data_IF_404858247722
#
_entry.id   IF_404858247722
#
_cell.length_a   1.000
_cell.length_b   1.000
_cell.length_c   1.000
_cell.angle_alpha   90.00
_cell.angle_beta   90.00
_cell.angle_gamma   90.00
#
_symmetry.space_group_name_H-M   'P 1'
#
loop_
_entity.id
_entity.type
_entity.pdbx_description
1 polymer ?
#
# COMPACT_ATOMS: atom_id res chain seq x y z
N UNK A 1 -19.30 -26.61 6.80
CA UNK A 1 -18.32 -27.87 7.71
C UNK A 1 -17.46 -27.20 7.87
N UNK A 2 -16.52 -26.96 7.40
CA UNK A 2 -15.00 -25.92 7.83
C UNK A 2 -14.86 -24.37 7.48
N UNK A 3 -15.89 -24.16 6.93
CA UNK A 3 -15.96 -22.62 6.59
C UNK A 3 -17.02 -21.90 7.47
N UNK A 4 -17.62 -22.31 8.02
CA UNK A 4 -18.33 -21.65 9.38
C UNK A 4 -17.93 -21.32 10.33
N UNK A 5 -16.24 -21.60 10.64
CA UNK A 5 -15.43 -21.33 11.84
C UNK A 5 -14.37 -20.28 11.43
N UNK A 6 -14.69 -19.94 10.23
CA UNK A 6 -14.13 -19.15 8.97
C UNK A 6 -14.68 -17.33 8.83
N UNK A 7 -16.20 -17.51 9.05
CA UNK A 7 -16.54 -16.48 8.82
C UNK A 7 -17.20 -15.44 9.81
N UNK A 8 -16.64 -14.30 9.83
CA UNK A 8 -17.73 -12.58 10.80
C UNK A 8 -18.14 -12.13 9.87
N UNK A 9 -19.78 -12.52 9.67
CA UNK A 9 -20.37 -11.57 8.64
C UNK A 9 -20.30 -10.05 9.39
N UNK A 10 -19.46 -8.64 8.43
CA UNK A 10 -19.96 -7.45 8.80
C UNK A 10 -20.91 -6.73 7.93
N UNK A 11 -21.87 -6.52 8.97
CA UNK A 11 -22.92 -5.41 7.80
C UNK A 11 -22.89 -4.20 8.22
N UNK A 12 -22.37 -3.23 7.25
CA UNK A 12 -22.16 -1.96 7.98
C UNK A 12 -23.20 -1.17 7.05
N UNK A 13 -23.63 -0.70 8.05
CA UNK A 13 -25.51 0.65 7.89
C UNK A 13 -24.51 1.88 7.51
N UNK A 14 -24.63 2.52 6.45
CA UNK A 14 -24.51 4.08 6.37
C UNK A 14 -25.62 4.86 7.30
N UNK A 15 -25.40 5.39 8.23
CA UNK A 15 -26.27 6.54 8.74
C UNK A 15 -26.12 7.84 7.97
N UNK A 16 -27.36 8.17 6.81
CA UNK A 16 -27.30 9.27 6.51
C UNK A 16 -27.70 10.53 7.45
N UNK A 17 -27.21 11.79 7.04
CA UNK A 17 -27.43 12.50 7.76
C UNK A 17 -28.82 12.89 8.34
N UNK A 18 -29.77 12.14 7.39
CA UNK A 18 -31.10 12.69 7.46
C UNK A 18 -32.15 11.41 7.48
N UNK A 19 -31.54 10.17 7.71
CA UNK A 19 -31.76 8.83 8.35
C UNK A 19 -32.54 7.96 6.80
N UNK A 20 -32.49 8.71 5.46
CA UNK A 20 -32.74 7.71 4.51
C UNK A 20 -31.57 6.95 3.78
N UNK A 21 -31.34 5.43 3.87
CA UNK A 21 -30.91 4.58 3.10
C UNK A 21 -30.14 4.96 1.34
N UNK A 22 -28.62 5.46 1.49
CA UNK A 22 -28.44 5.62 0.68
C UNK A 22 -26.94 4.48 0.24
N UNK A 23 -27.11 4.10 -1.37
CA UNK A 23 -26.04 3.59 -1.62
C UNK A 23 -26.04 1.86 -1.54
N UNK A 24 -25.49 1.31 -2.39
CA UNK A 24 -25.32 -0.30 -2.78
C UNK A 24 -24.09 -0.67 -1.33
N UNK A 25 -24.64 -1.40 -0.31
CA UNK A 25 -23.54 -2.12 0.47
C UNK A 25 -22.77 -2.92 -0.06
N UNK A 26 -21.31 -2.89 0.82
CA UNK A 26 -20.20 -3.99 0.44
C UNK A 26 -20.80 -4.85 1.73
N UNK A 27 -21.11 -6.23 1.24
CA UNK A 27 -20.96 -7.26 2.31
C UNK A 27 -19.96 -7.90 2.51
N UNK A 28 -19.37 -7.49 3.78
CA UNK A 28 -17.77 -8.12 3.77
C UNK A 28 -17.42 -9.07 4.55
N UNK A 29 -17.04 -9.68 4.05
CA UNK A 29 -16.62 -10.98 4.84
C UNK A 29 -15.09 -11.28 5.12
N UNK A 30 -14.89 -11.75 6.54
CA UNK A 30 -13.32 -11.98 7.21
C UNK A 30 -13.23 -13.10 7.07
N UNK A 31 -12.29 -13.49 6.74
CA UNK A 31 -11.75 -14.85 6.12
C UNK A 31 -10.31 -14.97 6.79
N UNK A 32 -10.37 -15.93 7.54
CA UNK A 32 -8.85 -16.20 8.64
C UNK A 32 -8.69 -17.83 7.99
N UNK A 33 -8.19 -18.41 6.70
CA UNK A 33 -7.62 -19.55 6.34
C UNK A 33 -6.78 -20.30 7.09
N UNK A 34 -6.69 -21.54 7.33
CA UNK A 34 -5.67 -22.43 7.81
C UNK A 34 -4.70 -22.71 6.55
N UNK A 35 -3.41 -23.04 6.65
CA UNK A 35 -2.58 -23.16 5.05
C UNK A 35 -3.05 -24.27 4.09
N UNK A 36 -4.00 -25.22 4.75
CA UNK A 36 -4.18 -26.41 4.15
C UNK A 36 -5.79 -26.36 3.29
N UNK A 37 -6.12 -24.69 3.63
CA UNK A 37 -7.12 -24.21 3.63
C UNK A 37 -8.02 -22.95 2.18
N UNK A 38 -6.53 -22.69 1.42
CA UNK A 38 -6.10 -21.50 1.13
C UNK A 38 -6.93 -21.91 -0.11
N UNK A 39 -7.07 -23.51 -1.09
CA UNK A 39 -7.30 -23.24 -2.03
C UNK A 39 -8.93 -23.20 -2.11
N UNK A 40 -10.09 -24.01 -0.75
CA UNK A 40 -10.99 -23.82 -0.58
C UNK A 40 -11.66 -22.29 0.02
N UNK A 41 -10.61 -21.80 0.28
CA UNK A 41 -11.07 -19.97 0.71
C UNK A 41 -11.19 -19.45 -0.94
N UNK A 42 -9.85 -19.52 -1.59
CA UNK A 42 -10.52 -19.13 -2.80
C UNK A 42 -11.55 -19.63 -3.37
N UNK A 43 -11.73 -20.35 -3.47
CA UNK A 43 -13.04 -20.76 -4.18
C UNK A 43 -14.33 -20.32 -3.64
N UNK A 44 -14.11 -20.19 -2.27
CA UNK A 44 -15.26 -19.21 -1.41
C UNK A 44 -15.50 -17.93 -1.98
N UNK A 45 -14.14 -17.35 -1.95
CA UNK A 45 -14.04 -16.06 -2.59
C UNK A 45 -15.07 -16.18 -3.90
N UNK A 46 -14.25 -16.94 -4.85
CA UNK A 46 -15.16 -16.68 -6.00
C UNK A 46 -16.81 -16.71 -5.98
N UNK A 47 -17.20 -17.70 -5.62
CA UNK A 47 -18.38 -18.12 -5.20
C UNK A 47 -18.93 -16.92 -4.56
N UNK A 48 -18.70 -16.30 -3.57
CA UNK A 48 -18.79 -14.64 -2.69
C UNK A 48 -19.08 -13.49 -3.62
N UNK A 49 -18.12 -13.58 -4.78
CA UNK A 49 -18.25 -12.31 -5.89
C UNK A 49 -19.69 -12.13 -6.37
N UNK A 50 -19.99 -13.12 -6.99
CA UNK A 50 -21.37 -13.48 -7.28
C UNK A 50 -22.14 -12.74 -6.58
N UNK A 51 -22.30 -12.19 -5.39
CA UNK A 51 -23.16 -11.47 -4.48
C UNK A 51 -22.52 -10.14 -4.13
N UNK A 52 -21.88 -9.90 -4.67
CA UNK A 52 -21.25 -8.16 -4.43
C UNK A 52 -20.05 -7.97 -3.52
N UNK A 53 -19.81 -9.14 -2.51
CA UNK A 53 -18.81 -8.87 -1.57
C UNK A 53 -17.49 -9.02 -1.75
N UNK A 54 -17.21 -8.13 -0.61
CA UNK A 54 -15.32 -8.27 -0.46
C UNK A 54 -15.20 -9.09 0.46
N UNK A 55 -13.87 -9.64 0.35
CA UNK A 55 -13.56 -9.76 1.40
C UNK A 55 -12.02 -9.31 2.02
N UNK A 56 -11.60 -9.54 3.42
CA UNK A 56 -10.69 -9.30 4.06
C UNK A 56 -10.11 -10.63 4.40
N UNK A 57 -8.82 -10.63 3.80
CA UNK A 57 -7.81 -12.44 4.64
C UNK A 57 -6.70 -11.56 5.29
N UNK A 58 -7.07 -13.19 6.31
CA UNK A 58 -6.05 -12.93 7.31
C UNK A 58 -5.09 -14.02 7.58
N UNK A 59 -3.67 -13.96 7.24
CA UNK A 59 -3.43 -14.95 7.06
C UNK A 59 -2.66 -15.23 8.61
N UNK A 60 -2.12 -16.51 8.83
CA UNK A 60 -0.69 -16.96 9.96
C UNK A 60 -0.05 -16.27 9.64
N UNK A 61 1.41 -16.31 10.52
CA UNK A 61 2.75 -15.19 10.74
C UNK A 61 3.41 -15.44 9.59
N UNK A 62 3.29 -17.05 9.19
CA UNK A 62 4.58 -17.88 7.95
C UNK A 62 4.16 -17.98 6.61
N UNK A 63 2.65 -17.39 6.29
CA UNK A 63 2.81 -16.97 5.19
C UNK A 63 3.82 -16.11 4.16
N UNK A 64 4.07 -16.76 2.89
CA UNK A 64 4.88 -16.15 1.85
C UNK A 64 4.30 -15.09 0.93
N UNK A 65 4.99 -14.29 0.15
CA UNK A 65 4.39 -13.41 -0.53
C UNK A 65 3.78 -13.39 -2.31
N UNK A 66 3.79 -14.88 -2.38
CA UNK A 66 3.58 -15.44 -3.36
C UNK A 66 2.33 -15.52 -3.45
N UNK A 67 2.16 -16.46 -2.69
CA UNK A 67 0.46 -16.81 -1.13
C UNK A 67 -0.73 -15.12 -1.54
N UNK A 68 0.13 -14.79 -0.75
CA UNK A 68 -0.73 -13.13 -0.70
C UNK A 68 -0.92 -12.76 -2.26
N UNK A 69 0.08 -12.59 -2.57
CA UNK A 69 -0.50 -11.61 -4.37
C UNK A 69 -1.23 -12.67 -5.07
N UNK A 70 -1.55 -13.87 -4.91
CA UNK A 70 -2.48 -14.61 -5.14
C UNK A 70 -3.95 -14.49 -4.85
N UNK A 71 -3.96 -14.43 -3.68
CA UNK A 71 -5.33 -14.13 -3.14
C UNK A 71 -5.65 -12.50 -3.45
N UNK A 72 -4.60 -11.62 -3.46
CA UNK A 72 -4.79 -10.28 -3.74
C UNK A 72 -5.44 -10.44 -5.50
N UNK A 73 -4.54 -10.93 -6.08
CA UNK A 73 -5.10 -11.53 -8.02
C UNK A 73 -6.35 -11.39 -7.64
N UNK A 74 -7.78 -11.78 -6.96
CA UNK A 74 -9.10 -11.97 -6.84
C UNK A 74 -9.46 -10.46 -6.81
N UNK A 75 -10.53 -10.53 -7.74
CA UNK A 75 -10.78 -8.34 -7.37
C UNK A 75 -11.80 -8.18 -6.14
N UNK A 76 -12.03 -9.21 -5.41
CA UNK A 76 -13.22 -9.21 -4.28
C UNK A 76 -11.71 -9.13 -3.24
N UNK A 77 -10.37 -8.81 -2.87
CA UNK A 77 -9.41 -9.38 -2.00
C UNK A 77 -8.82 -7.90 -1.86
N UNK A 78 -9.03 -7.21 -1.52
CA UNK A 78 -8.48 -5.58 -0.95
C UNK A 78 -7.59 -5.19 -0.05
N UNK A 79 -7.94 -6.26 0.60
CA UNK A 79 -7.24 -5.76 2.26
C UNK A 79 -6.77 -7.59 2.33
N UNK A 80 -5.41 -7.52 2.90
CA UNK A 80 -4.95 -8.54 3.88
C UNK A 80 -3.68 -8.34 4.85
N UNK A 81 -4.23 -8.53 5.56
CA UNK A 81 -3.59 -9.07 7.12
C UNK A 81 -2.43 -9.81 7.05
N UNK A 82 -1.49 -9.91 7.97
CA UNK A 82 -0.48 -11.08 8.31
C UNK A 82 -0.97 -11.21 9.84
N UNK A 83 -1.16 -12.02 10.91
CA UNK A 83 -1.10 -12.42 11.62
C UNK A 83 0.43 -11.97 12.70
N UNK A 84 0.64 -10.65 12.67
CA UNK A 84 1.90 -10.11 13.24
C UNK A 84 1.73 -9.16 13.93
N UNK A 85 3.19 -8.35 14.56
CA UNK A 85 2.67 -7.09 14.91
C UNK A 85 1.54 -6.62 15.95
N UNK A 86 0.77 -5.83 15.29
CA UNK A 86 -0.08 -5.44 15.70
C UNK A 86 -1.28 -5.59 14.90
N UNK A 87 -1.63 -6.61 14.26
CA UNK A 87 -2.74 -7.01 13.44
C UNK A 87 -4.19 -6.38 13.49
N UNK A 88 -3.93 -7.23 14.63
CA UNK A 88 -5.65 -6.59 15.36
C UNK A 88 -5.95 -4.99 15.01
N UNK A 89 -4.98 -4.23 15.62
CA UNK A 89 -4.98 -2.80 15.43
C UNK A 89 -4.96 -2.28 13.75
N UNK A 90 -4.58 -2.86 13.23
CA UNK A 90 -4.33 -2.90 11.54
C UNK A 90 -5.90 -3.01 11.03
N UNK A 91 -6.84 -3.86 11.76
CA UNK A 91 -7.63 -4.57 11.15
C UNK A 91 -8.96 -3.49 11.57
N UNK A 92 -8.99 -3.03 12.73
CA UNK A 92 -9.43 -1.87 13.30
C UNK A 92 -9.55 -0.93 12.52
N UNK A 93 -8.13 -0.45 12.22
CA UNK A 93 -7.93 0.38 10.90
C UNK A 93 -9.26 0.07 9.76
N UNK A 94 -8.70 -0.90 8.86
CA UNK A 94 -9.28 -0.98 8.21
C UNK A 94 -10.83 -1.15 8.24
N UNK A 95 -11.46 -2.03 8.86
CA UNK A 95 -13.01 -1.72 8.86
C UNK A 95 -13.27 -0.27 9.03
N UNK A 96 -12.31 0.86 10.19
CA UNK A 96 -12.85 1.91 9.80
C UNK A 96 -13.03 2.31 8.64
N UNK A 97 -11.48 2.39 7.92
CA UNK A 97 -11.57 2.96 6.51
C UNK A 97 -12.85 2.59 5.43
N UNK A 98 -12.79 1.54 6.02
CA UNK A 98 -14.03 0.99 5.09
C UNK A 98 -15.30 1.84 5.40
N UNK A 99 -15.37 1.67 7.06
CA UNK A 99 -17.06 2.26 7.36
C UNK A 99 -16.98 3.18 7.11
N UNK A 100 -16.17 4.26 7.13
CA UNK A 100 -16.39 5.93 7.16
C UNK A 100 -16.10 6.36 5.84
N UNK A 101 -15.46 5.40 4.66
CA UNK A 101 -15.11 6.17 3.36
C UNK A 101 -14.13 7.01 3.17
N UNK A 102 -13.16 7.58 4.08
CA UNK A 102 -12.32 8.30 4.35
C UNK A 102 -11.40 7.68 4.19
N UNK A 103 -10.14 7.67 2.62
CA UNK A 103 -9.14 6.80 2.49
C UNK A 103 -8.46 7.34 2.98
N UNK A 104 -8.05 8.68 2.37
CA UNK A 104 -6.90 9.30 3.00
C UNK A 104 -6.35 9.74 3.58
N UNK A 105 -4.72 9.97 4.06
CA UNK A 105 -4.63 10.27 5.70
C UNK A 105 -3.69 9.58 6.23
N UNK A 106 -2.53 9.28 6.44
CA UNK A 106 -1.88 8.18 7.15
C UNK A 106 -2.51 8.24 8.91
N UNK A 107 -3.08 9.58 9.33
CA UNK A 107 -2.82 9.31 10.34
C UNK A 107 -3.67 8.23 11.50
N UNK A 108 -4.64 7.88 10.15
CA UNK A 108 -5.34 6.51 10.74
C UNK A 108 -4.47 5.28 11.27
N UNK A 109 -3.12 5.37 10.75
CA UNK A 109 -2.43 4.11 10.82
C UNK A 109 -1.55 4.75 12.48
N UNK A 110 -1.61 5.82 12.96
CA UNK A 110 -0.75 6.27 14.34
C UNK A 110 -1.49 6.11 15.35
N UNK A 111 -0.60 6.32 16.26
CA UNK A 111 -1.68 6.36 17.77
C UNK A 111 -1.94 7.72 18.06
N UNK A 112 -3.05 7.98 18.83
CA UNK A 112 -3.41 9.48 19.21
C UNK A 112 -2.05 10.42 19.90
N UNK A 113 -2.18 11.56 19.27
CA UNK A 113 -0.99 12.46 19.55
C UNK A 113 0.36 12.75 18.77
N UNK A 114 0.53 11.02 17.92
CA UNK A 114 1.79 11.61 16.87
C UNK A 114 1.57 12.32 15.78
N UNK A 115 2.55 13.15 15.82
CA UNK A 115 2.78 14.56 14.91
C UNK A 115 3.07 14.31 13.45
N UNK A 116 2.63 14.37 12.24
CA UNK A 116 2.81 14.27 11.09
C UNK A 116 3.67 15.56 10.44
N UNK A 117 4.60 15.59 9.93
CA UNK A 117 4.99 16.49 8.94
C UNK A 117 4.60 16.24 7.96
N UNK A 118 5.37 17.42 7.00
CA UNK A 118 4.28 17.64 5.44
C UNK A 118 5.87 18.53 4.86
N UNK A 119 5.99 17.30 3.81
CA UNK A 119 6.80 18.40 2.96
C UNK A 119 5.97 18.20 1.64
N UNK A 120 6.31 19.50 0.71
CA UNK A 120 5.77 19.53 -1.04
C UNK A 120 7.26 19.93 -1.74
N UNK A 121 6.76 18.71 -3.34
CA UNK A 121 7.91 19.47 -3.75
C UNK A 121 7.26 18.89 -5.38
N UNK A 122 8.09 19.26 -6.67
CA UNK A 122 7.75 19.45 -7.42
C UNK A 122 8.96 18.87 -8.83
N UNK A 123 9.91 19.05 -7.96
CA UNK A 123 10.93 18.64 -9.02
C UNK A 123 12.58 17.81 -8.22
N UNK A 124 13.67 18.01 -8.86
CA UNK A 124 14.26 16.99 -8.37
C UNK A 124 15.21 17.44 -7.42
N UNK A 125 15.51 18.65 -7.43
CA UNK A 125 15.99 18.99 -5.99
C UNK A 125 15.20 19.11 -4.64
N UNK A 126 13.77 19.14 -5.03
CA UNK A 126 13.04 18.73 -3.54
C UNK A 126 12.72 17.17 -3.60
N UNK A 127 13.00 16.60 -4.68
CA UNK A 127 13.40 14.64 -4.48
C UNK A 127 14.09 14.46 -3.59
N UNK A 128 15.76 15.23 -3.75
CA UNK A 128 16.85 15.12 -3.12
C UNK A 128 16.74 15.79 -1.51
N UNK A 129 16.50 16.57 -1.54
CA UNK A 129 16.08 17.09 -0.06
C UNK A 129 14.90 16.49 1.03
N UNK A 130 13.96 15.87 0.29
CA UNK A 130 13.06 14.77 0.83
C UNK A 130 13.48 13.34 1.35
N UNK A 131 14.43 12.56 0.77
CA UNK A 131 15.53 11.89 0.94
C UNK A 131 16.59 12.30 1.89
N UNK A 132 17.21 13.18 1.77
CA UNK A 132 17.61 13.41 3.07
C UNK A 132 16.92 13.83 4.33
N UNK A 133 15.96 14.14 4.10
CA UNK A 133 15.15 14.56 5.18
C UNK A 133 14.82 13.08 5.94
N UNK A 134 14.48 12.27 5.09
CA UNK A 134 14.19 10.97 5.63
C UNK A 134 15.01 10.03 6.01
N UNK A 135 16.39 10.38 5.80
CA UNK A 135 17.63 9.73 6.33
C UNK A 135 17.79 10.54 7.65
N UNK A 136 17.79 11.83 7.92
CA UNK A 136 17.82 12.64 8.96
C UNK A 136 17.24 12.34 10.32
N UNK A 137 15.56 12.19 9.30
CA UNK A 137 14.58 11.62 10.53
C UNK A 137 15.18 10.40 11.18
N UNK A 138 15.45 9.33 10.23
CA UNK A 138 15.39 7.74 10.90
C UNK A 138 16.74 8.09 11.24
N UNK A 139 17.63 8.89 11.15
CA UNK A 139 19.05 8.69 12.09
C UNK A 139 18.38 9.32 13.35
N UNK A 140 17.71 10.23 13.68
CA UNK A 140 17.53 10.65 14.80
C UNK A 140 16.67 9.56 15.80
N UNK A 141 15.81 9.44 14.95
CA UNK A 141 15.20 8.30 15.82
C UNK A 141 16.14 6.91 16.27
N UNK A 142 17.46 6.81 15.76
CA UNK A 142 18.13 5.42 16.34
C UNK A 142 17.85 4.15 15.38
N UNK A 143 17.21 4.91 14.22
CA UNK A 143 17.04 3.53 13.50
C UNK A 143 18.41 3.29 12.16
N UNK A 144 18.81 1.78 13.07
CA UNK A 144 20.05 1.33 12.26
C UNK A 144 20.07 1.36 10.72
N UNK A 145 21.70 1.72 10.42
CA UNK A 145 21.74 2.16 9.24
C UNK A 145 21.10 1.45 8.21
N UNK A 146 21.53 -0.10 8.24
CA UNK A 146 20.39 -1.14 7.04
C UNK A 146 19.12 -0.79 6.69
N UNK A 147 18.45 -0.68 7.90
CA UNK A 147 16.97 -0.06 8.16
C UNK A 147 16.80 0.98 7.24
N UNK A 148 17.73 2.05 7.79
CA UNK A 148 16.87 3.21 7.12
C UNK A 148 17.73 4.12 5.45
N UNK A 149 18.63 3.31 5.31
CA UNK A 149 19.32 2.64 4.17
C UNK A 149 17.61 1.92 3.12
N UNK A 150 17.11 1.33 3.73
CA UNK A 150 15.44 1.06 3.38
C UNK A 150 14.87 1.86 3.55
N UNK A 151 14.64 2.48 4.31
CA UNK A 151 13.51 3.46 4.21
C UNK A 151 13.70 4.52 3.25
N UNK A 152 14.71 4.94 3.06
CA UNK A 152 15.33 5.90 1.84
C UNK A 152 14.92 5.17 0.64
N UNK A 153 15.49 4.09 0.20
CA UNK A 153 15.21 3.54 -1.04
C UNK A 153 13.81 3.22 -1.26
N UNK A 154 12.87 3.26 -0.14
CA UNK A 154 11.53 2.82 -0.54
C UNK A 154 10.60 4.09 -0.70
N UNK A 155 11.39 5.34 0.00
CA UNK A 155 10.87 6.71 -0.59
C UNK A 155 11.16 7.07 -1.65
N UNK A 156 12.66 6.69 -2.05
CA UNK A 156 12.64 7.15 -3.01
C UNK A 156 12.12 6.72 -4.41
N UNK A 157 11.41 5.31 -4.18
CA UNK A 157 10.85 4.31 -5.22
C UNK A 157 9.43 5.08 -5.23
N UNK A 158 8.81 5.15 -3.54
CA UNK A 158 7.53 5.74 -3.77
C UNK A 158 7.67 7.38 -4.52
N UNK A 159 8.34 8.12 -4.40
CA UNK A 159 8.61 9.45 -4.74
C UNK A 159 8.76 10.05 -6.22
N UNK A 160 9.70 8.71 -7.13
CA UNK A 160 9.84 8.36 -8.09
C UNK A 160 8.67 8.03 -8.80
N UNK A 161 7.89 6.83 -8.27
CA UNK A 161 6.65 6.81 -9.16
C UNK A 161 5.61 8.24 -9.11
N UNK A 162 5.46 8.67 -8.10
CA UNK A 162 4.75 9.72 -8.42
C UNK A 162 4.78 10.83 -8.71
N UNK A 163 6.29 11.17 -9.01
CA UNK A 163 6.28 12.69 -9.97
C UNK A 163 6.91 12.01 -11.62
N UNK A 164 6.85 11.09 -11.96
CA UNK A 164 7.38 10.49 -13.06
C UNK A 164 7.28 9.37 -13.81
N UNK A 165 5.69 8.55 -13.01
CA UNK A 165 5.11 7.67 -13.56
C UNK A 165 3.63 7.50 -13.43
N UNK A 166 3.64 8.55 -12.00
CA UNK A 166 2.16 9.07 -12.04
C UNK A 166 1.82 9.72 -13.16
N UNK A 167 2.25 10.89 -13.55
CA UNK A 167 1.73 11.78 -14.51
C UNK A 167 1.72 11.00 -15.77
N UNK A 168 0.40 11.48 -16.54
CA UNK A 168 -0.11 11.00 -17.69
C UNK A 168 -0.35 12.26 -18.58
N UNK A 169 -0.41 11.80 -19.85
CA UNK A 169 -0.91 12.98 -20.96
C UNK A 169 -2.12 13.05 -21.31
N UNK A 170 -2.76 13.49 -22.30
CA UNK A 170 -4.32 13.50 -22.65
C UNK A 170 -4.30 12.15 -23.40
N UNK A 171 -3.83 11.15 -24.13
CA UNK A 171 -3.88 10.44 -24.75
C UNK A 171 -3.67 8.99 -23.15
N UNK A 172 -3.60 9.11 -21.93
CA UNK A 172 -3.80 8.11 -20.65
C UNK A 172 -2.01 7.47 -21.07
N UNK A 173 -1.05 8.39 -21.62
CA UNK A 173 -0.04 7.32 -21.81
C UNK A 173 0.96 8.22 -20.60
N UNK A 174 2.05 7.30 -19.99
CA UNK A 174 2.94 8.16 -18.97
C UNK A 174 3.99 8.79 -19.95
N UNK A 175 3.40 10.47 -18.94
CA UNK A 175 4.62 11.74 -19.91
C UNK A 175 5.27 11.47 -20.11
N UNK A 176 6.11 10.90 -19.10
CA UNK A 176 7.56 10.71 -18.73
C UNK A 176 8.32 9.42 -19.35
N UNK A 177 7.08 8.57 -19.82
CA UNK A 177 7.49 7.25 -20.24
C UNK A 177 8.71 7.07 -21.16
N UNK A 178 8.54 7.92 -22.46
CA UNK A 178 9.69 7.84 -23.60
C UNK A 178 11.02 8.36 -22.97
N UNK A 179 10.96 9.41 -21.90
CA UNK A 179 12.40 10.23 -21.67
C UNK A 179 13.36 9.27 -20.71
N UNK A 180 14.30 9.45 -21.24
CA UNK A 180 15.62 8.95 -20.30
C UNK A 180 15.40 9.60 -18.79
N UNK A 181 15.67 8.08 -18.14
CA UNK A 181 15.63 8.76 -16.69
C UNK A 181 16.84 10.00 -16.00
N UNK A 182 18.11 9.88 -16.77
CA UNK A 182 19.14 10.96 -16.74
C UNK A 182 18.24 12.47 -16.82
N UNK A 183 17.70 12.36 -18.04
CA UNK A 183 16.97 13.72 -18.55
C UNK A 183 15.47 14.23 -17.70
N UNK A 184 15.11 12.81 -17.20
CA UNK A 184 13.88 13.63 -16.07
C UNK A 184 14.47 14.69 -15.17
N UNK A 185 15.67 14.19 -14.29
CA UNK A 185 16.13 14.94 -13.63
C UNK A 185 15.71 16.21 -13.83
N UNK A 186 15.74 16.69 -14.92
CA UNK A 186 15.93 18.11 -14.76
C UNK A 186 14.10 18.90 -15.29
N UNK A 187 13.49 18.44 -14.85
CA UNK A 187 12.37 17.97 -15.72
C UNK A 187 11.33 18.51 -13.73
N UNK A 188 10.62 19.32 -14.08
CA UNK A 188 9.05 19.23 -13.36
C UNK A 188 8.13 18.55 -13.12
N UNK A 189 7.61 18.03 -12.19
CA UNK A 189 6.01 17.53 -12.55
C UNK A 189 5.06 18.24 -12.65
N UNK A 190 4.34 18.22 -13.37
CA UNK A 190 3.09 18.73 -13.57
C UNK A 190 2.22 19.28 -12.34
N UNK A 191 2.06 18.27 -11.33
CA UNK A 191 1.41 18.82 -10.51
C UNK A 191 2.56 18.57 -9.02
N UNK A 192 2.68 19.08 -7.94
CA UNK A 192 3.21 18.99 -6.84
C UNK A 192 2.94 17.76 -6.16
N UNK A 193 3.60 16.79 -5.97
CA UNK A 193 3.64 15.70 -4.78
C UNK A 193 4.08 16.28 -3.05
N UNK A 194 3.67 15.34 -2.28
CA UNK A 194 3.69 15.26 -0.83
C UNK A 194 4.48 14.12 -0.22
N UNK A 195 5.65 14.47 0.46
CA UNK A 195 5.98 13.52 1.65
C UNK A 195 4.93 13.70 2.98
N UNK A 196 4.56 12.63 4.02
CA UNK A 196 4.30 12.91 5.20
C UNK A 196 5.16 11.88 5.67
N UNK A 197 5.51 12.34 6.83
CA UNK A 197 5.99 11.17 7.89
C UNK A 197 5.58 11.58 8.89
N UNK A 198 6.12 10.31 10.32
CA UNK A 198 5.82 10.35 11.87
C UNK A 198 6.76 9.91 12.24
N UNK A 199 7.13 9.83 13.26
CA UNK A 199 8.07 9.08 14.19
C UNK A 199 7.58 8.01 14.82
N UNK A 200 7.15 7.22 15.04
CA UNK A 200 6.47 6.77 16.63
C UNK A 200 7.60 5.82 17.35
N UNK A 201 6.97 5.07 18.41
CA UNK A 201 8.03 3.89 19.07
C UNK A 201 8.10 2.77 18.15
N UNK A 202 7.37 2.84 16.88
CA UNK A 202 7.53 0.97 16.56
C UNK A 202 8.59 1.44 15.46
N UNK A 203 8.44 2.67 14.94
CA UNK A 203 9.06 3.10 13.46
C UNK A 203 8.94 4.65 12.84
N UNK A 204 9.23 4.71 11.78
CA UNK A 204 9.07 5.51 10.94
C UNK A 204 8.02 5.32 9.88
N UNK A 205 6.78 6.05 10.24
CA UNK A 205 5.79 6.09 9.05
C UNK A 205 5.95 7.23 7.92
N UNK A 206 5.58 7.11 6.70
CA UNK A 206 6.04 7.52 5.41
C UNK A 206 4.65 7.68 4.51
N UNK A 207 4.16 8.44 3.63
CA UNK A 207 3.05 8.27 3.62
C UNK A 207 3.58 9.61 2.16
N UNK A 208 3.33 8.72 0.93
CA UNK A 208 3.55 9.73 -0.61
C UNK A 208 2.39 9.82 -1.19
N UNK A 209 1.92 11.40 -1.79
CA UNK A 209 0.93 11.28 -2.14
C UNK A 209 0.84 12.25 -3.31
N UNK A 210 0.37 12.05 -4.91
CA UNK A 210 0.45 12.47 -5.95
C UNK A 210 -0.90 13.30 -6.21
N UNK A 211 -1.47 13.97 -7.37
CA UNK A 211 -2.55 14.62 -7.67
C UNK A 211 -2.76 13.81 -8.98
N UNK A 212 -2.34 12.43 -9.83
CA UNK A 212 -3.05 12.26 -10.47
C UNK A 212 -3.76 10.35 -10.58
N UNK A 213 -3.43 10.06 -9.38
CA UNK A 213 -4.49 8.48 -9.48
C UNK A 213 -4.57 7.24 -10.15
N UNK A 214 -2.78 7.53 -10.61
CA UNK A 214 -3.03 6.53 -11.60
C UNK A 214 -1.80 4.76 -11.18
N UNK A 215 -1.83 5.25 -9.91
CA UNK A 215 -0.94 3.76 -9.27
C UNK A 215 -2.10 2.91 -9.00
N UNK A 216 -3.10 1.94 -9.65
CA UNK A 216 -3.86 1.07 -8.98
C UNK A 216 -3.41 -0.15 -8.61
N UNK A 217 -4.83 -1.41 -8.06
CA UNK A 217 -3.77 -2.13 -7.51
C UNK A 217 -3.59 -3.08 -8.64
N UNK A 218 -4.19 -3.44 -9.79
CA UNK A 218 -3.62 -4.35 -10.80
C UNK A 218 -2.22 -3.53 -11.24
N UNK A 219 -1.98 -2.39 -11.15
CA UNK A 219 -0.82 -1.87 -11.86
C UNK A 219 0.41 -2.50 -10.45
N UNK A 220 0.55 -2.25 -9.01
CA UNK A 220 0.68 -3.13 -8.16
C UNK A 220 1.17 -4.23 -8.22
N UNK A 221 0.28 -5.25 -8.37
CA UNK A 221 -0.07 -6.49 -8.66
C UNK A 221 1.04 -6.61 -9.89
N UNK A 222 0.72 -6.39 -11.12
CA UNK A 222 1.54 -6.72 -12.12
C UNK A 222 2.98 -6.33 -12.03
N UNK A 223 3.65 -5.65 -11.12
CA UNK A 223 5.18 -5.24 -10.60
C UNK A 223 5.78 -6.46 -10.02
N UNK A 224 4.53 -7.08 -8.67
CA UNK A 224 4.67 -7.84 -7.84
C UNK A 224 4.90 -9.47 -8.59
N UNK A 225 3.89 -9.62 -9.35
CA UNK A 225 4.09 -11.11 -9.90
C UNK A 225 5.16 -11.20 -11.25
N UNK A 226 5.17 -9.85 -11.50
CA UNK A 226 6.71 -9.76 -12.73
C UNK A 226 7.79 -10.59 -12.13
N UNK A 227 8.15 -10.09 -10.84
CA UNK A 227 9.30 -10.18 -9.90
C UNK A 227 9.16 -11.53 -8.97
N UNK A 228 7.86 -12.24 -8.84
CA UNK A 228 8.05 -13.10 -7.95
C UNK A 228 7.51 -14.69 -9.06
N UNK A 229 7.33 -14.19 -10.35
CA UNK A 229 6.99 -15.35 -11.17
C UNK A 229 8.27 -15.10 -12.72
N UNK A 230 8.93 -14.19 -12.28
CA UNK A 230 10.44 -14.45 -13.83
C UNK A 230 11.50 -15.00 -12.95
N UNK A 231 11.64 -16.09 -14.43
CA UNK A 231 12.55 -17.15 -14.34
C UNK A 231 14.34 -15.97 -14.31
N UNK A 232 14.14 -14.88 -15.36
CA UNK A 232 15.49 -13.98 -15.02
C UNK A 232 15.73 -13.99 -13.80
N UNK A 233 17.27 -13.79 -13.66
CA UNK A 233 17.85 -13.12 -12.81
C UNK A 233 17.50 -11.63 -12.91
N UNK A 234 16.55 -11.63 -12.19
CA UNK A 234 16.07 -9.31 -11.94
C UNK A 234 17.59 -8.93 -11.69
N UNK A 235 18.20 -8.50 -12.52
CA UNK A 235 19.72 -7.28 -11.96
C UNK A 235 18.97 -6.47 -11.56
N UNK A 236 19.60 -6.54 -9.66
CA UNK A 236 19.09 -5.46 -8.97
C UNK A 236 19.57 -4.40 -9.22
N UNK A 237 20.44 -4.33 -10.16
CA UNK A 237 21.24 -2.52 -10.56
C UNK A 237 20.25 -1.97 -11.48
N UNK A 238 19.08 -2.64 -12.19
CA UNK A 238 18.56 -1.52 -13.00
C UNK A 238 17.17 -0.75 -12.18
N UNK A 239 17.67 0.27 -11.76
CA UNK A 239 16.60 1.52 -11.39
C UNK A 239 15.59 1.49 -12.56
N UNK A 240 14.27 1.07 -12.44
CA UNK A 240 13.28 1.19 -13.69
C UNK A 240 13.09 -0.10 -14.04
N UNK A 241 13.22 -1.24 -13.57
CA UNK A 241 12.68 -2.57 -14.48
C UNK A 241 11.27 -3.00 -13.51
N UNK A 242 10.94 -2.21 -13.25
CA UNK A 242 9.78 -2.55 -12.18
C UNK A 242 9.91 -3.29 -10.97
N UNK A 243 11.13 -3.48 -10.60
CA UNK A 243 12.19 -3.82 -9.19
C UNK A 243 11.87 -3.41 -7.70
N UNK A 244 11.26 -2.08 -8.20
CA UNK A 244 11.48 -1.21 -6.61
C UNK A 244 10.37 -1.44 -5.98
N UNK A 245 8.99 -1.61 -6.23
CA UNK A 245 7.77 -1.41 -5.50
C UNK A 245 7.80 -3.07 -5.21
N UNK A 246 8.49 -3.76 -5.61
CA UNK A 246 8.52 -5.61 -4.97
C UNK A 246 9.49 -5.63 -3.77
N UNK A 247 10.78 -4.60 -3.68
CA UNK A 247 11.62 -4.49 -3.09
C UNK A 247 11.51 -3.70 -2.04
N UNK A 248 10.34 -2.56 -2.03
CA UNK A 248 9.38 -2.08 -1.14
C UNK A 248 9.18 -3.00 -0.37
N UNK A 249 7.67 -3.67 -1.09
CA UNK A 249 6.96 -4.62 -0.35
C UNK A 249 7.71 -5.52 0.79
N UNK A 250 8.71 -5.99 0.17
CA UNK A 250 9.43 -7.28 1.27
C UNK A 250 10.33 -6.81 2.26
N UNK A 251 10.14 -5.07 2.98
CA UNK A 251 11.34 -4.65 3.44
C UNK A 251 10.40 -3.64 4.46
N UNK A 252 9.41 -3.48 3.97
CA UNK A 252 8.42 -2.16 4.94
C UNK A 252 7.56 -3.40 5.86
N UNK A 253 6.78 -3.06 6.88
CA UNK A 253 5.88 -3.76 7.80
C UNK A 253 3.87 -3.43 7.01
N UNK A 254 3.80 -2.30 6.59
CA UNK A 254 3.23 -2.15 5.81
C UNK A 254 2.60 -1.61 4.58
N UNK A 255 1.74 -2.04 3.78
CA UNK A 255 1.57 -1.45 2.46
C UNK A 255 0.44 -0.85 2.36
N UNK A 256 0.04 0.07 2.05
CA UNK A 256 -1.48 0.40 1.79
C UNK A 256 -1.40 1.89 0.83
N UNK A 257 -2.23 1.09 -0.02
CA UNK A 257 -2.48 2.43 -0.99
C UNK A 257 -4.08 2.85 -1.30
N UNK A 258 -3.66 3.84 -1.50
CA UNK A 258 -5.29 4.98 -1.18
C UNK A 258 -5.57 5.34 -2.67
N UNK A 259 -6.37 5.30 -3.39
CA UNK A 259 -6.79 5.71 -4.78
C UNK A 259 -7.91 6.38 -5.12
N UNK A 260 -8.01 7.59 -5.91
CA UNK A 260 -8.92 8.25 -6.26
C UNK A 260 -9.14 7.98 -7.82
N UNK A 261 -9.08 7.76 -8.49
CA UNK A 261 -9.11 7.29 -10.03
C UNK A 261 -8.90 8.83 -10.64
N UNK A 262 -8.18 8.96 -11.05
CA UNK A 262 -7.75 10.57 -11.55
C UNK A 262 -7.77 11.56 -11.30
N UNK A 263 -7.81 11.42 -9.47
CA UNK A 263 -7.22 12.58 -8.91
C UNK A 263 -6.31 12.47 -7.98
N UNK A 264 -6.10 10.90 -7.53
CA UNK A 264 -4.58 11.08 -6.36
C UNK A 264 -4.13 9.67 -5.86
N UNK A 265 -3.13 9.51 -5.78
CA UNK A 265 -2.76 8.46 -5.30
C UNK A 265 -1.86 8.44 -3.98
N UNK A 266 -2.02 7.71 -2.88
CA UNK A 266 -1.50 8.25 -1.30
C UNK A 266 -0.71 6.49 -1.39
N UNK A 267 0.41 6.70 -1.06
CA UNK A 267 1.17 5.03 -0.95
C UNK A 267 1.41 5.62 0.55
N UNK A 268 1.37 4.89 1.42
CA UNK A 268 1.89 4.49 2.91
C UNK A 268 2.25 3.61 3.56
N UNK A 269 3.79 3.32 4.13
CA UNK A 269 4.34 2.58 4.05
C UNK A 269 5.08 2.92 5.69
N UNK A 270 5.18 1.58 6.39
CA UNK A 270 5.63 1.25 8.00
C UNK A 270 6.88 0.84 7.82
N UNK A 271 8.22 1.54 8.41
CA UNK A 271 9.52 0.89 8.85
C UNK A 271 9.69 0.95 10.11
N UNK A 272 9.35 -0.42 10.60
CA UNK A 272 9.94 -0.84 12.09
C UNK A 272 11.43 -0.96 13.00
N UNK A 273 11.74 -0.78 13.85
CA UNK A 273 13.46 -0.68 13.94
C UNK A 273 14.01 -1.94 14.19
N UNK A 274 12.70 -3.20 14.46
CA UNK A 274 12.93 -4.24 14.70
C UNK A 274 13.31 -4.68 13.37
N UNK A 275 13.91 -6.69 12.98
CA UNK A 275 14.71 -7.16 12.17
C UNK A 275 13.20 -8.66 11.56
N UNK A 276 12.69 -7.54 11.39
CA UNK A 276 11.81 -9.00 10.44
C UNK A 276 11.72 -8.74 9.10
N UNK A 277 12.22 -9.21 8.09
CA UNK A 277 11.70 -9.21 6.78
C UNK A 277 11.04 -10.20 5.67
N UNK A 278 9.82 -9.73 5.03
CA UNK A 278 9.08 -10.66 5.08
C UNK A 278 7.73 -10.04 4.48
N UNK A 279 6.83 -10.81 4.63
CA UNK A 279 5.27 -10.05 3.69
C UNK A 279 5.60 -8.83 4.87
N UNK A 280 4.71 -7.91 4.67
CA UNK A 280 3.69 -7.12 5.06
C UNK A 280 2.87 -7.58 6.23
N UNK A 281 2.95 -7.21 7.48
CA UNK A 281 1.59 -7.46 8.53
C UNK A 281 0.51 -6.99 8.07
N UNK A 282 0.28 -5.88 7.09
CA UNK A 282 -0.65 -5.11 6.42
C UNK A 282 -0.55 -4.81 4.73
N UNK A 283 -1.16 -5.69 3.93
CA UNK A 283 -0.91 -4.85 2.45
C UNK A 283 -2.77 -4.84 1.99
N UNK A 284 -2.80 -2.97 1.97
CA UNK A 284 -4.50 -2.64 1.92
C UNK A 284 -4.38 -2.00 0.38
N UNK A 285 -5.67 -2.21 -0.38
CA UNK A 285 -6.10 -0.92 -1.63
C UNK A 285 -7.26 -0.29 -0.87
N UNK A 286 -7.42 0.66 -1.14
CA UNK A 286 -8.61 1.77 -0.97
C UNK A 286 -8.77 2.17 -2.20
N UNK A 287 -9.94 2.36 -2.72
CA UNK A 287 -10.57 2.63 -4.38
C UNK A 287 -12.08 3.62 -4.19
N UNK A 288 -12.09 4.93 -4.06
CA UNK A 288 -13.40 5.53 -4.31
C UNK A 288 -14.04 5.12 -5.46
#
# INVERSE_FOLDING_TARGET
GALADMEIPLEFKELSSDGSAAGERYQLAILVPAKDQYEDALSFIRETADLGKKAIVIFPADVDLATVVNFLDNPNVDQILVQKYEWLKDLRTVISVLSVGNIFGMEKYLAEGDQVSYLRFKDFQGRQYVLSKVDEVAKVMGIRRMRRQHAVQAAEELVMNALYNAPRDETGEILFGNIDPHKRVSMDSPKPVSLRYSTTEQGLFMAVRDRFGALNKGTVLAYLKKCIYSNEQIDRKTIGAGLGIYLTVNRVQSYVVNVAPDVATEVIINIRQTRDFGVPGLIAFFEY
#
